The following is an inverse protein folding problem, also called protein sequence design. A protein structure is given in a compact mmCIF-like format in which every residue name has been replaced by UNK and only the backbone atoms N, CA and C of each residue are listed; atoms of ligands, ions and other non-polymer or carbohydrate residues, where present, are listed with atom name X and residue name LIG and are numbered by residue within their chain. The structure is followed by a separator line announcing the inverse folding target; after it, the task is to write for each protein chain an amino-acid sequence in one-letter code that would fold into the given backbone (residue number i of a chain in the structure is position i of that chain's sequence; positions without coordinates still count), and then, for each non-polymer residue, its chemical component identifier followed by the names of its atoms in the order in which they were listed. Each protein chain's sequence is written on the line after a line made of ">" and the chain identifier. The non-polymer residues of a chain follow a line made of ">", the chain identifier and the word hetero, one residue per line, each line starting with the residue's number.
data_IF_749792913756
#
_entry.id   IF_749792913756
#
_cell.length_a   1.000
_cell.length_b   1.000
_cell.length_c   1.000
_cell.angle_alpha   90.00
_cell.angle_beta   90.00
_cell.angle_gamma   90.00
#
_symmetry.space_group_name_H-M   'P 1'
#
loop_
_entity.id
_entity.type
_entity.pdbx_description
1 polymer ?
#
# COMPACT_ATOMS: atom_id res chain seq x y z
N UNK A 1 0.33 -6.62 1.94
CA UNK A 1 -0.40 -5.99 2.77
C UNK A 1 -1.60 -5.29 2.69
N UNK A 2 -1.96 -4.96 1.55
CA UNK A 2 -3.23 -3.86 1.24
C UNK A 2 -4.18 -5.09 0.97
N UNK A 3 -4.06 -6.46 -0.06
CA UNK A 3 -4.61 -7.36 -0.11
C UNK A 3 -5.23 -8.09 1.38
N UNK A 4 -4.16 -8.06 2.46
CA UNK A 4 -4.68 -8.66 3.38
C UNK A 4 -5.11 -7.62 4.58
N UNK A 5 -5.24 -6.50 4.15
CA UNK A 5 -6.01 -5.75 4.62
C UNK A 5 -7.56 -5.84 4.26
N UNK A 6 -7.79 -5.81 2.80
CA UNK A 6 -9.13 -5.85 2.86
C UNK A 6 -9.66 -7.18 3.03
N UNK A 7 -9.12 -8.52 2.98
CA UNK A 7 -9.91 -9.83 2.93
C UNK A 7 -10.31 -9.87 4.75
N UNK A 8 -9.50 -9.53 5.78
CA UNK A 8 -9.81 -9.48 7.09
C UNK A 8 -10.26 -8.10 7.69
N UNK A 9 -11.18 -7.58 6.84
CA UNK A 9 -11.98 -6.25 7.01
C UNK A 9 -11.09 -5.13 7.93
N UNK A 10 -9.67 -4.90 7.78
CA UNK A 10 -8.89 -4.79 8.87
C UNK A 10 -8.88 -2.83 9.08
N UNK A 11 -9.43 -2.51 8.40
CA UNK A 11 -10.03 -1.31 8.13
C UNK A 11 -10.46 -0.66 9.47
N UNK A 12 -11.44 -1.67 9.65
CA UNK A 12 -12.39 -1.11 11.03
C UNK A 12 -11.55 -1.23 12.25
N UNK A 13 -10.56 -1.95 11.91
CA UNK A 13 -9.52 -1.68 13.08
C UNK A 13 -9.26 -0.55 14.34
N UNK A 14 -9.22 0.76 13.04
CA UNK A 14 -8.65 2.15 13.63
C UNK A 14 -9.59 2.96 12.84
N UNK A 15 -10.60 2.96 13.78
CA UNK A 15 -11.73 4.08 13.60
C UNK A 15 -11.36 5.78 13.12
N UNK A 16 -10.32 6.14 13.59
CA UNK A 16 -9.33 7.35 13.92
C UNK A 16 -8.32 7.21 12.67
N UNK A 17 -7.67 8.73 11.79
CA UNK A 17 -6.80 8.89 11.28
C UNK A 17 -6.22 10.50 11.70
N UNK A 18 -5.00 10.28 12.09
CA UNK A 18 -3.69 9.66 11.78
C UNK A 18 -3.38 8.61 13.17
N UNK A 19 -3.90 8.52 14.16
CA UNK A 19 -3.50 7.74 15.10
C UNK A 19 -4.85 6.17 15.09
N UNK A 20 -4.38 5.30 15.95
CA UNK A 20 -5.75 4.17 15.70
C UNK A 20 -5.67 3.87 17.23
N UNK A 21 -7.16 3.53 17.53
CA UNK A 21 -8.00 3.35 19.05
C UNK A 21 -7.04 4.88 19.82
N UNK A 22 -7.24 5.67 19.26
CA UNK A 22 -6.77 7.21 20.19
C UNK A 22 -4.96 7.32 20.47
N UNK A 23 -4.39 6.63 19.78
CA UNK A 23 -2.52 6.45 20.21
C UNK A 23 -2.26 6.07 18.69
N UNK A 24 -0.79 6.94 18.88
CA UNK A 24 -0.06 6.21 17.64
C UNK A 24 0.62 4.75 17.69
N UNK A 25 0.66 4.58 18.75
CA UNK A 25 0.61 3.02 18.83
C UNK A 25 0.27 2.53 19.78
N UNK A 26 -0.76 1.72 20.29
CA UNK A 26 -1.40 1.02 20.95
C UNK A 26 -1.05 -0.44 21.25
N UNK A 27 -0.78 -0.08 22.54
CA UNK A 27 0.25 -1.09 23.54
C UNK A 27 -0.45 -2.16 23.32
N UNK A 28 -1.87 -2.41 23.31
CA UNK A 28 -3.03 -3.61 23.05
C UNK A 28 -2.84 -4.87 21.88
N UNK A 29 -2.18 -4.13 21.09
CA UNK A 29 -2.48 -4.37 19.41
C UNK A 29 -1.81 -6.19 19.65
N UNK A 30 -2.83 -6.48 18.50
CA UNK A 30 -2.01 -8.08 18.96
C UNK A 30 -1.31 -8.70 17.35
N UNK A 31 -0.23 -8.25 17.28
CA UNK A 31 0.73 -8.48 16.09
C UNK A 31 0.70 -10.06 15.99
N UNK A 32 1.00 -11.03 17.18
CA UNK A 32 0.99 -11.54 17.01
C UNK A 32 0.13 -13.03 16.05
N UNK A 33 -1.34 -12.56 16.21
CA UNK A 33 -2.74 -12.67 15.69
C UNK A 33 -2.78 -12.44 14.74
N UNK A 34 -2.22 -11.35 13.96
CA UNK A 34 -2.44 -9.90 12.81
C UNK A 34 -2.20 -11.22 11.81
N UNK A 35 -1.51 -12.00 11.86
CA UNK A 35 -1.01 -12.29 10.33
C UNK A 35 -0.97 -14.14 10.49
N UNK A 36 -2.19 -15.06 11.27
CA UNK A 36 -2.18 -16.15 11.47
C UNK A 36 -3.30 -16.70 9.83
N UNK A 37 -2.52 -17.46 9.38
CA UNK A 37 -2.93 -17.91 8.07
C UNK A 37 -4.26 -18.92 8.30
N UNK A 38 -4.27 -19.56 8.83
CA UNK A 38 -5.21 -20.89 9.56
C UNK A 38 -6.03 -20.50 10.57
N UNK A 39 -7.35 -19.92 10.11
CA UNK A 39 -8.41 -20.30 11.64
C UNK A 39 -9.01 -21.03 11.30
N UNK A 40 -9.55 -21.74 12.94
CA UNK A 40 -10.57 -22.97 12.71
C UNK A 40 -11.15 -23.13 12.14
N UNK A 41 -11.63 -24.56 11.15
CA UNK A 41 -12.57 -25.14 10.08
C UNK A 41 -13.95 -24.76 10.90
N UNK A 42 -15.03 -24.36 10.45
CA UNK A 42 -16.07 -24.01 10.45
C UNK A 42 -16.58 -22.46 10.81
N UNK A 43 -15.44 -20.94 10.72
CA UNK A 43 -16.04 -20.15 10.85
C UNK A 43 -16.40 -19.55 9.85
N UNK A 44 -17.16 -18.49 10.60
CA UNK A 44 -17.90 -17.23 9.30
C UNK A 44 -16.47 -16.40 8.94
N UNK A 45 -16.64 -16.20 7.54
CA UNK A 45 -15.22 -15.49 6.78
C UNK A 45 -16.27 -13.99 7.29
N UNK A 46 -17.43 -13.73 6.84
CA UNK A 46 -18.08 -12.32 6.73
C UNK A 46 -17.78 -11.25 7.35
N UNK A 47 -17.23 -10.33 7.13
CA UNK A 47 -16.93 -9.14 8.43
C UNK A 47 -15.44 -9.48 8.67
N UNK A 48 -14.48 -10.79 8.25
CA UNK A 48 -13.57 -11.07 9.39
C UNK A 48 -13.28 -11.75 10.72
N UNK A 49 -12.75 -12.64 10.55
CA UNK A 49 -12.51 -13.65 11.68
C UNK A 49 -11.91 -13.08 12.75
N UNK A 50 -10.56 -12.40 12.72
CA UNK A 50 -10.11 -11.99 13.56
C UNK A 50 -10.30 -11.20 14.56
N UNK A 51 -9.90 -10.98 16.11
CA UNK A 51 -10.44 -10.10 16.83
C UNK A 51 -9.70 -8.37 16.79
N UNK A 52 -10.77 -7.45 16.96
CA UNK A 52 -10.54 -5.80 16.71
C UNK A 52 -8.66 -5.43 17.00
N UNK A 53 -8.01 -6.05 18.02
CA UNK A 53 -6.95 -5.60 18.37
C UNK A 53 -5.93 -5.94 16.92
N UNK A 54 -6.36 -7.52 16.59
CA UNK A 54 -5.25 -8.02 15.46
C UNK A 54 -5.47 -7.16 14.40
N UNK A 55 -6.98 -6.65 14.03
CA UNK A 55 -7.11 -6.04 12.87
C UNK A 55 -6.52 -4.62 13.09
N UNK A 56 -6.73 -4.29 13.90
CA UNK A 56 -5.43 -2.73 14.35
C UNK A 56 -4.69 -3.11 14.04
N UNK A 57 -3.83 -4.01 14.42
CA UNK A 57 -2.43 -4.08 14.30
C UNK A 57 -2.08 -4.37 12.38
N UNK A 58 -3.03 -5.44 12.17
CA UNK A 58 -3.07 -5.08 10.31
C UNK A 58 -2.83 -3.90 9.69
N UNK A 59 -4.12 -3.10 10.09
CA UNK A 59 -4.24 -1.85 9.53
C UNK A 59 -2.67 -0.62 9.85
N UNK A 60 -2.73 -0.91 10.86
CA UNK A 60 -1.31 0.43 11.19
C UNK A 60 -0.13 -0.58 10.69
N UNK A 61 0.15 -1.97 10.25
CA UNK A 61 1.21 -2.43 9.47
C UNK A 61 0.77 -1.41 8.43
N UNK A 62 -0.18 -1.98 7.76
CA UNK A 62 -0.55 -1.38 6.20
C UNK A 62 -0.08 0.35 5.81
N UNK A 63 -0.43 1.20 6.56
CA UNK A 63 0.11 2.24 7.07
C UNK A 63 1.39 2.82 6.95
N UNK A 64 2.29 2.11 7.58
CA UNK A 64 3.35 2.12 7.95
C UNK A 64 4.24 1.22 6.55
N UNK A 65 3.78 0.22 6.36
CA UNK A 65 4.15 -0.13 4.83
C UNK A 65 3.88 0.68 3.91
N UNK A 66 3.05 1.41 3.59
CA UNK A 66 2.69 2.20 2.54
C UNK A 66 3.56 3.55 2.70
N UNK A 67 4.24 4.39 4.31
CA UNK A 67 4.78 5.24 4.14
C UNK A 67 6.74 4.69 3.48
N UNK A 68 6.74 3.41 4.00
CA UNK A 68 8.17 2.79 3.68
C UNK A 68 8.33 2.99 2.17
N UNK A 69 6.92 2.51 1.85
CA UNK A 69 6.81 2.14 0.13
C UNK A 69 7.21 3.36 -0.21
N UNK A 70 6.42 4.62 0.01
CA UNK A 70 6.56 5.87 -0.56
C UNK A 70 7.84 6.48 -0.45
N UNK A 71 8.79 6.04 0.44
CA UNK A 71 9.83 6.99 0.41
C UNK A 71 10.53 6.18 -0.23
N UNK A 72 10.90 4.75 -0.09
CA UNK A 72 11.71 3.71 -1.29
C UNK A 72 11.15 3.92 -2.91
N UNK A 73 10.38 4.10 -3.03
CA UNK A 73 9.52 4.44 -4.76
C UNK A 73 10.22 5.64 -4.77
N UNK A 74 9.91 6.75 -4.49
CA UNK A 74 10.13 7.88 -4.57
C UNK A 74 11.85 8.36 -4.83
N UNK A 75 12.16 8.03 -3.89
CA UNK A 75 13.89 7.79 -3.50
C UNK A 75 14.53 7.30 -4.71
N UNK A 76 13.66 5.63 -5.01
CA UNK A 76 14.36 4.86 -6.32
C UNK A 76 14.03 5.52 -7.98
N UNK A 77 12.82 6.04 -7.78
CA UNK A 77 12.75 6.93 -9.43
C UNK A 77 13.45 8.17 -9.57
N UNK A 78 13.27 9.52 -8.60
CA UNK A 78 14.35 10.24 -8.58
C UNK A 78 15.67 10.53 -8.83
N UNK A 79 16.49 9.45 -8.14
CA UNK A 79 18.10 8.91 -8.78
C UNK A 79 17.81 8.39 -9.93
N UNK A 80 16.69 7.51 -10.29
CA UNK A 80 16.55 7.07 -12.09
C UNK A 80 16.62 8.19 -12.88
N UNK A 81 15.67 9.09 -12.36
CA UNK A 81 15.47 10.37 -13.34
C UNK A 81 16.32 11.49 -13.29
N UNK A 82 17.60 11.56 -12.15
CA UNK A 82 18.69 12.30 -12.13
C UNK A 82 19.87 11.71 -12.98
N UNK A 83 19.84 10.09 -12.59
CA UNK A 83 20.77 9.76 -13.38
C UNK A 83 20.79 8.98 -14.79
N UNK A 84 19.62 8.47 -15.17
CA UNK A 84 19.89 7.75 -16.64
C UNK A 84 19.06 9.03 -17.52
N UNK A 85 19.30 9.04 -18.83
CA UNK A 85 19.49 9.95 -19.88
C UNK A 85 18.60 9.31 -20.90
N UNK A 86 18.39 7.92 -20.70
CA UNK A 86 17.10 7.07 -21.40
C UNK A 86 15.75 7.62 -21.40
N UNK A 87 15.15 8.37 -22.17
CA UNK A 87 13.68 9.17 -22.21
C UNK A 87 12.63 8.00 -21.77
N UNK A 88 13.24 6.89 -22.42
CA UNK A 88 11.58 5.69 -21.79
C UNK A 88 11.88 5.75 -20.10
N UNK A 89 13.07 5.82 -19.05
CA UNK A 89 13.40 5.29 -18.34
C UNK A 89 12.61 6.84 -17.51
N UNK A 90 13.07 7.46 -17.66
CA UNK A 90 12.37 9.31 -17.28
C UNK A 90 10.86 9.33 -17.02
N UNK A 91 10.65 8.85 -18.45
CA UNK A 91 8.97 9.05 -18.39
C UNK A 91 8.48 7.73 -17.10
N UNK A 92 8.80 6.22 -17.13
CA UNK A 92 8.61 5.84 -16.50
C UNK A 92 8.61 6.14 -14.92
N UNK A 93 9.72 6.69 -14.71
CA UNK A 93 10.43 7.49 -13.42
C UNK A 93 8.90 8.35 -13.24
N UNK A 94 9.21 9.20 -13.70
CA UNK A 94 8.02 10.15 -13.62
C UNK A 94 6.54 9.35 -13.29
N UNK A 95 5.71 8.88 -14.12
CA UNK A 95 4.50 8.19 -14.05
C UNK A 95 4.69 7.55 -12.54
N UNK A 96 5.99 6.68 -12.20
CA UNK A 96 5.70 5.88 -11.19
C UNK A 96 5.48 7.14 -10.01
N UNK A 97 6.49 7.86 -9.58
CA UNK A 97 6.31 9.07 -8.72
C UNK A 97 4.63 9.46 -8.53
N UNK A 98 4.33 10.18 -9.42
CA UNK A 98 2.92 10.54 -9.74
C UNK A 98 1.73 9.42 -9.29
N UNK A 99 1.54 8.23 -9.85
CA UNK A 99 1.02 7.44 -9.57
C UNK A 99 1.04 7.03 -8.20
N UNK A 100 1.84 7.12 -7.21
CA UNK A 100 2.66 6.32 -5.95
C UNK A 100 2.02 7.49 -5.18
N UNK A 101 1.97 9.09 -5.34
CA UNK A 101 1.14 10.27 -4.76
C UNK A 101 -0.46 10.32 -4.85
N UNK A 102 -0.80 9.61 -5.90
CA UNK A 102 -2.19 9.41 -6.13
C UNK A 102 -2.88 8.91 -5.25
N UNK A 103 -1.71 7.34 -5.02
CA UNK A 103 -2.36 6.36 -4.41
C UNK A 103 -2.05 6.36 -3.28
N UNK A 104 -1.20 7.15 -2.27
CA UNK A 104 -1.17 7.81 -1.14
C UNK A 104 -2.43 8.86 -0.82
N UNK A 105 -2.66 9.03 -1.59
CA UNK A 105 -3.60 10.77 -1.63
C UNK A 105 -5.33 10.12 -1.03
N UNK A 106 -5.37 8.76 -1.85
CA UNK A 106 -6.47 7.95 -2.16
C UNK A 106 -6.78 7.25 -0.64
N UNK A 107 -5.54 6.41 -0.29
CA UNK A 107 -5.45 6.08 0.65
C UNK A 107 -5.66 6.71 2.11
N UNK A 108 -5.26 7.70 2.11
CA UNK A 108 -5.44 9.12 3.28
C UNK A 108 -6.63 9.53 3.33
N UNK A 109 -7.61 9.63 1.98
CA UNK A 109 -9.16 9.79 1.57
C UNK A 109 -9.97 8.56 2.78
N UNK A 110 -9.53 7.34 2.39
CA UNK A 110 -10.26 6.02 2.48
C UNK A 110 -10.07 6.55 4.02
N UNK A 111 -9.00 6.44 4.73
CA UNK A 111 -8.80 6.25 6.11
C UNK A 111 -9.28 7.46 6.54
N UNK A 112 -10.07 8.55 6.07
CA UNK A 112 -10.77 9.87 6.41
C UNK A 112 -12.25 9.75 6.74
N UNK A 113 -12.40 9.12 5.38
CA UNK A 113 -13.75 9.11 4.86
C UNK A 113 -14.58 7.66 5.23
N UNK A 114 -14.31 6.61 6.20
CA UNK A 114 -15.11 5.59 6.24
C UNK A 114 -15.38 4.47 5.26
N UNK A 115 -14.36 4.78 3.94
CA UNK A 115 -14.32 3.76 3.07
C UNK A 115 -15.54 3.97 2.34
N UNK A 116 -15.65 4.79 1.33
CA UNK A 116 -16.58 4.93 0.15
C UNK A 116 -15.95 4.21 -0.69
N UNK A 117 -16.83 3.40 -1.29
CA UNK A 117 -17.11 1.96 -2.09
C UNK A 117 -16.20 2.08 -3.15
N UNK A 118 -16.46 4.00 -4.09
CA UNK A 118 -15.65 3.95 -4.94
C UNK A 118 -13.98 4.95 -4.77
N UNK A 119 -14.16 4.32 -3.94
CA UNK A 119 -12.34 5.46 -3.23
C UNK A 119 -11.88 3.79 -3.17
N UNK A 120 -12.43 2.90 -2.63
CA UNK A 120 -11.70 1.53 -2.37
C UNK A 120 -11.13 0.89 -3.99
N UNK A 121 -12.20 1.00 -4.56
CA UNK A 121 -12.50 0.57 -5.80
C UNK A 121 -11.09 1.52 -6.73
N UNK A 122 -11.13 2.49 -6.62
CA UNK A 122 -10.09 3.89 -7.34
C UNK A 122 -8.36 3.40 -6.70
N UNK A 123 -8.69 3.12 -5.36
CA UNK A 123 -7.16 2.71 -4.81
C UNK A 123 -7.08 1.10 -4.96
N UNK A 124 -7.43 0.32 -5.54
CA UNK A 124 -7.43 -1.01 -6.37
C UNK A 124 -6.94 -1.26 -7.35
N UNK A 125 -7.43 -0.04 -8.11
CA UNK A 125 -7.08 0.10 -9.29
C UNK A 125 -6.23 0.61 -9.72
N UNK A 126 -5.53 2.19 -8.76
CA UNK A 126 -4.04 2.39 -8.82
C UNK A 126 -3.03 1.84 -8.39
N UNK A 127 -3.26 0.94 -7.00
CA UNK A 127 -2.36 0.12 -7.47
C UNK A 127 -2.10 -0.94 -7.82
N UNK A 128 -3.25 -1.16 -8.60
CA UNK A 128 -2.97 -2.25 -10.26
C UNK A 128 -1.75 -1.81 -11.30
N UNK A 129 -2.25 -0.35 -11.48
CA UNK A 129 -2.22 0.39 -12.53
C UNK A 129 -0.23 0.86 -12.04
N UNK A 130 -0.01 1.24 -10.91
CA UNK A 130 1.54 1.42 -10.02
C UNK A 130 2.36 0.33 -10.45
N UNK A 131 1.60 -1.11 -9.98
CA UNK A 131 2.70 -2.25 -9.79
C UNK A 131 2.65 -2.35 -11.15
N UNK A 132 2.16 -2.01 -12.52
CA UNK A 132 2.33 -2.22 -13.94
C UNK A 132 3.51 -1.19 -14.29
N UNK A 133 3.09 0.16 -13.86
CA UNK A 133 3.73 0.84 -14.37
C UNK A 133 5.15 0.91 -13.65
N UNK A 134 5.41 0.18 -12.64
CA UNK A 134 6.61 -0.28 -12.20
C UNK A 134 7.08 -1.53 -12.60
N UNK A 135 6.73 -2.17 -12.80
CA UNK A 135 7.42 -3.88 -13.74
C UNK A 135 7.98 -2.78 -15.31
N UNK A 136 7.03 -1.96 -15.95
CA UNK A 136 7.19 -1.69 -17.25
C UNK A 136 8.59 -0.58 -16.94
N UNK A 137 8.70 0.23 -15.68
CA UNK A 137 9.70 0.87 -15.58
C UNK A 137 11.26 -0.16 -15.57
N UNK A 138 10.85 -1.32 -14.52
CA UNK A 138 12.32 -2.48 -14.36
C UNK A 138 12.41 -2.80 -15.29
N UNK A 139 11.51 -3.07 -16.28
CA UNK A 139 11.75 -4.00 -17.95
C UNK A 139 12.86 -2.96 -18.51
N UNK A 140 12.35 -1.63 -18.83
CA UNK A 140 13.23 -0.45 -19.80
C UNK A 140 14.63 -0.60 -18.86
N UNK A 141 14.60 -0.89 -17.81
CA UNK A 141 16.36 -0.74 -17.19
C UNK A 141 16.92 -2.51 -17.31
N UNK A 142 16.25 -3.37 -17.52
CA UNK A 142 16.88 -4.64 -18.33
C UNK A 142 16.95 -4.67 -19.61
N UNK A 143 16.37 -3.67 -20.54
CA UNK A 143 16.50 -3.86 -21.99
C UNK A 143 17.86 -3.52 -22.22
N UNK A 144 18.71 -3.79 -23.32
CA UNK A 144 19.88 -4.02 -23.35
C UNK A 144 20.21 -2.04 -24.42
N UNK A 145 19.18 -1.35 -24.76
CA UNK A 145 19.18 -0.12 -25.26
C UNK A 145 19.56 1.18 -24.02
N UNK A 146 19.56 0.60 -23.02
CA UNK A 146 19.68 1.70 -21.94
C UNK A 146 20.89 1.17 -21.45
N UNK A 147 22.00 0.68 -21.77
CA UNK A 147 23.40 0.02 -21.23
C UNK A 147 24.15 0.56 -22.41
N UNK A 148 23.97 1.54 -23.62
CA UNK A 148 25.20 2.41 -24.35
C UNK A 148 25.03 3.57 -24.61
N UNK A 149 24.21 4.33 -24.03
CA UNK A 149 24.10 5.52 -23.55
C UNK A 149 24.71 6.40 -21.63
#
# INVERSE_FOLDING_TARGET
>A
LGAWTSTHYAWVGCPDFPTCLGSWWPAHLEFGRAFTLWDRLGVDYQGGTLPLHARAAIYLLHRLGAGIVLVTILAWCLALFMSCRHLGVRIWSLLVILLTLLQVAIGVMLASAGMPRWLADSHTVGAALLLGATSLLVYALWTPASARS
#
